data_IF_492366881340
#
_entry.id   IF_492366881340
#
_cell.length_a   1.000
_cell.length_b   1.000
_cell.length_c   1.000
_cell.angle_alpha   90.00
_cell.angle_beta   90.00
_cell.angle_gamma   90.00
#
_symmetry.space_group_name_H-M   'P 1'
#
loop_
_entity.id
_entity.type
_entity.pdbx_description
1 polymer ?
#
# COMPACT_ATOMS: atom_id res chain seq x y z
N UNK A 1 -29.34 5.96 -32.05
CA UNK A 1 -29.75 6.59 -30.79
C UNK A 1 -29.14 5.17 -30.45
N UNK A 2 -27.73 5.25 -29.95
CA UNK A 2 -27.42 4.38 -29.53
C UNK A 2 -26.30 4.47 -27.76
N UNK A 3 -27.43 3.51 -27.29
CA UNK A 3 -26.97 2.85 -25.88
C UNK A 3 -26.82 3.82 -24.76
N UNK A 4 -26.81 4.09 -23.57
CA UNK A 4 -26.66 4.27 -22.55
C UNK A 4 -25.90 3.62 -21.93
N UNK A 5 -24.20 3.72 -21.88
CA UNK A 5 -22.98 3.40 -21.15
C UNK A 5 -23.17 4.53 -19.90
N UNK A 6 -23.76 3.77 -19.22
CA UNK A 6 -23.19 4.30 -17.61
C UNK A 6 -22.03 3.69 -17.19
N UNK A 7 -21.38 4.94 -16.76
CA UNK A 7 -19.31 4.40 -16.56
C UNK A 7 -19.40 5.31 -15.14
N UNK A 8 -19.51 4.45 -14.22
CA UNK A 8 -18.88 4.35 -13.32
C UNK A 8 -18.18 5.63 -12.03
N UNK A 9 -19.41 5.85 -11.28
CA UNK A 9 -19.05 6.64 -10.41
C UNK A 9 -18.89 5.94 -9.29
N UNK A 10 -17.71 5.35 -8.75
CA UNK A 10 -17.37 5.23 -7.25
C UNK A 10 -15.97 5.82 -6.95
N UNK A 11 -16.06 6.72 -6.46
CA UNK A 11 -14.95 7.74 -5.34
C UNK A 11 -14.41 6.70 -4.75
N UNK A 12 -13.14 6.10 -4.65
CA UNK A 12 -12.21 6.04 -3.52
C UNK A 12 -12.17 7.55 -2.82
N UNK A 13 -13.11 7.08 -1.79
CA UNK A 13 -12.86 8.36 -0.62
C UNK A 13 -11.29 7.99 0.10
N UNK A 14 -10.70 8.93 -0.38
CA UNK A 14 -9.46 8.94 0.15
C UNK A 14 -9.24 9.25 1.89
N UNK A 15 -9.44 8.59 2.51
CA UNK A 15 -9.78 8.83 3.84
C UNK A 15 -8.21 9.59 4.37
N UNK A 16 -8.42 10.88 4.81
CA UNK A 16 -7.55 12.23 4.80
C UNK A 16 -7.38 11.95 6.38
N UNK A 17 -7.98 11.26 6.96
CA UNK A 17 -8.34 11.47 8.79
C UNK A 17 -6.28 11.64 8.81
N UNK A 18 -5.66 12.04 9.53
CA UNK A 18 -4.02 11.86 10.11
C UNK A 18 -4.51 10.98 11.23
N UNK A 19 -4.14 9.86 11.07
CA UNK A 19 -3.96 8.33 11.93
C UNK A 19 -2.53 8.64 12.45
N UNK A 20 -3.11 8.96 14.04
CA UNK A 20 -1.78 9.28 15.16
C UNK A 20 -1.19 7.73 14.59
N UNK A 21 -0.11 7.92 14.71
CA UNK A 21 0.64 6.66 14.42
C UNK A 21 1.49 6.26 15.71
N UNK A 22 1.29 5.32 16.46
CA UNK A 22 2.07 4.57 17.12
C UNK A 22 3.42 3.67 16.58
N UNK A 23 4.53 3.67 16.53
CA UNK A 23 4.93 2.46 15.52
C UNK A 23 5.07 1.14 16.12
N UNK A 24 4.58 1.35 17.00
CA UNK A 24 4.29 -0.60 18.25
C UNK A 24 2.96 -0.86 17.05
N UNK A 25 2.17 -0.03 16.51
CA UNK A 25 1.09 -0.64 16.03
C UNK A 25 1.16 -1.33 14.31
N UNK A 26 2.32 -1.89 14.19
CA UNK A 26 2.56 -2.39 12.89
C UNK A 26 2.16 -3.99 13.22
N UNK A 27 0.99 -4.43 12.28
CA UNK A 27 0.79 -5.63 12.30
C UNK A 27 2.03 -6.31 11.76
N UNK A 28 2.15 -7.66 12.59
CA UNK A 28 2.75 -9.13 12.07
C UNK A 28 2.42 -9.34 10.84
N UNK A 29 3.15 -9.72 9.96
CA UNK A 29 2.79 -10.23 8.69
C UNK A 29 3.04 -12.01 8.44
N UNK A 30 1.83 -12.50 8.76
CA UNK A 30 1.59 -14.33 9.14
C UNK A 30 1.94 -14.82 8.00
N UNK A 31 2.01 -14.26 6.56
CA UNK A 31 2.36 -15.19 5.52
C UNK A 31 3.21 -14.93 4.49
N UNK A 32 4.03 -15.58 4.10
CA UNK A 32 4.77 -15.43 2.81
C UNK A 32 4.00 -14.90 1.98
N UNK A 33 3.15 -15.35 1.23
CA UNK A 33 2.05 -15.01 0.07
C UNK A 33 1.68 -13.72 0.26
N UNK A 34 0.75 -13.25 1.63
CA UNK A 34 0.75 -12.17 2.04
C UNK A 34 1.67 -10.96 2.21
N UNK A 35 3.14 -11.19 3.03
CA UNK A 35 4.11 -10.39 2.13
C UNK A 35 4.61 -10.12 0.90
N UNK A 36 4.27 -10.89 -0.43
CA UNK A 36 4.78 -10.64 -1.56
C UNK A 36 3.50 -9.82 -2.23
N UNK A 37 2.30 -9.96 -1.63
CA UNK A 37 1.05 -9.28 -2.58
C UNK A 37 1.42 -7.50 -1.87
N UNK A 38 1.84 -7.47 0.02
CA UNK A 38 1.90 -6.22 0.26
C UNK A 38 2.73 -5.38 -0.59
N UNK A 39 4.69 -6.30 -0.41
CA UNK A 39 5.26 -5.80 -1.29
C UNK A 39 4.94 -5.68 -2.61
N UNK A 40 4.48 -6.01 -3.32
CA UNK A 40 3.92 -5.80 -4.81
C UNK A 40 2.98 -4.68 -4.61
N UNK A 41 1.96 -4.07 -4.20
CA UNK A 41 1.39 -2.89 -3.81
C UNK A 41 2.40 -1.63 -3.61
N UNK A 42 3.03 -2.12 -2.35
CA UNK A 42 4.27 -1.13 -2.73
C UNK A 42 5.11 -0.84 -3.42
N UNK A 43 5.76 -1.73 -4.23
CA UNK A 43 5.76 -1.17 -5.68
C UNK A 43 5.75 -1.12 -6.19
N UNK A 44 4.21 -0.57 -6.40
CA UNK A 44 3.63 0.00 -7.31
C UNK A 44 3.32 1.41 -6.96
N UNK A 45 3.23 1.14 -5.61
CA UNK A 45 3.10 2.72 -5.22
C UNK A 45 4.71 4.18 -5.75
N UNK A 46 5.55 3.01 -5.26
CA UNK A 46 7.16 3.65 -5.35
C UNK A 46 7.01 3.76 -7.34
N UNK A 47 6.95 2.90 -7.98
CA UNK A 47 6.76 3.18 -9.34
C UNK A 47 6.03 4.55 -10.15
N UNK A 48 4.86 4.64 -8.96
CA UNK A 48 4.27 6.13 -9.28
C UNK A 48 4.66 7.13 -8.69
N UNK A 49 6.17 7.14 -8.06
CA UNK A 49 6.50 8.17 -7.75
C UNK A 49 6.46 8.61 -6.38
N UNK A 50 6.21 7.73 -5.57
CA UNK A 50 5.73 7.45 -3.97
C UNK A 50 7.69 7.49 -3.78
N UNK A 51 7.68 8.23 -2.42
CA UNK A 51 9.29 8.18 -2.50
C UNK A 51 9.29 7.01 -0.86
N UNK A 52 10.28 6.64 -1.40
CA UNK A 52 10.92 5.41 -0.49
C UNK A 52 11.04 5.61 1.21
N UNK A 53 10.77 4.95 1.70
CA UNK A 53 11.06 5.55 3.57
C UNK A 53 12.28 4.41 3.52
N UNK A 54 13.35 4.08 2.76
CA UNK A 54 14.84 3.59 3.28
C UNK A 54 15.54 4.56 2.27
N UNK A 55 16.87 4.62 2.89
CA UNK A 55 17.99 5.57 2.42
C UNK A 55 18.69 5.03 1.12
N UNK A 56 17.77 4.58 0.21
CA UNK A 56 18.13 3.63 -1.51
C UNK A 56 17.74 4.29 -2.48
N UNK A 57 18.86 4.47 -3.31
CA UNK A 57 18.53 5.68 -4.74
C UNK A 57 17.39 4.54 -5.47
N UNK A 58 16.41 5.02 -5.38
CA UNK A 58 15.09 4.72 -6.48
C UNK A 58 15.15 4.73 -7.62
N UNK A 59 16.40 5.36 -8.31
CA UNK A 59 16.70 5.33 -9.76
C UNK A 59 17.53 3.79 -9.94
N UNK A 60 18.24 3.75 -8.93
CA UNK A 60 19.02 2.05 -9.10
C UNK A 60 18.39 0.78 -9.06
N UNK A 61 18.08 1.59 -7.40
CA UNK A 61 17.16 -0.32 -7.23
C UNK A 61 15.65 -0.25 -7.86
N UNK A 62 15.57 -1.66 -7.75
CA UNK A 62 14.47 -2.08 -8.59
C UNK A 62 13.09 -1.63 -7.55
N UNK A 63 12.13 -1.25 -7.92
CA UNK A 63 10.86 -0.90 -6.84
C UNK A 63 10.56 -2.29 -5.91
N UNK A 64 10.60 -3.62 -6.27
CA UNK A 64 10.34 -4.54 -5.51
C UNK A 64 11.51 -5.29 -4.33
N UNK A 65 12.65 -4.74 -4.54
CA UNK A 65 13.52 -4.94 -3.49
C UNK A 65 13.73 -3.42 -2.52
N UNK A 66 13.40 -2.43 -2.77
CA UNK A 66 12.85 -1.32 -1.65
C UNK A 66 11.70 -1.46 -1.14
N UNK A 67 10.57 -2.01 -1.47
CA UNK A 67 9.55 -2.62 -0.82
C UNK A 67 9.99 -3.51 0.60
N UNK A 68 10.62 -4.11 -0.24
CA UNK A 68 11.13 -5.54 0.98
C UNK A 68 11.94 -5.08 1.63
N UNK A 69 12.81 -4.65 1.56
CA UNK A 69 13.84 -3.81 2.93
C UNK A 69 12.85 -2.69 3.38
N UNK A 70 12.07 -2.03 3.57
CA UNK A 70 10.85 -1.55 4.01
C UNK A 70 10.17 -2.03 4.79
N UNK A 71 9.54 -2.99 4.46
CA UNK A 71 9.10 -4.78 5.46
C UNK A 71 9.97 -4.59 6.29
N UNK A 72 11.24 -5.00 5.64
CA UNK A 72 12.30 -5.98 6.62
C UNK A 72 12.69 -4.85 7.72
N UNK A 73 12.41 -3.08 7.47
CA UNK A 73 12.76 -2.39 8.33
C UNK A 73 11.56 -2.08 9.48
N UNK A 74 10.60 -2.69 8.92
CA UNK A 74 9.08 -2.15 10.09
C UNK A 74 8.49 -0.35 9.31
N UNK A 75 9.22 -0.46 7.82
CA UNK A 75 9.21 0.88 7.83
C UNK A 75 7.75 1.34 7.16
N UNK A 76 7.25 0.22 6.34
CA UNK A 76 5.66 0.24 5.89
C UNK A 76 4.94 0.34 6.36
N UNK A 77 3.91 1.07 6.59
CA UNK A 77 2.90 1.24 7.84
C UNK A 77 1.43 0.39 6.62
N UNK A 78 0.90 -0.48 7.58
CA UNK A 78 -0.58 -0.91 6.53
C UNK A 78 -1.30 -1.53 7.37
N UNK A 79 -2.76 -1.56 7.67
CA UNK A 79 -4.06 -2.03 8.02
C UNK A 79 -4.87 -2.70 7.78
N UNK A 80 -5.18 -3.99 8.50
CA UNK A 80 -6.37 -4.66 7.78
C UNK A 80 -7.49 -4.24 8.00
N UNK A 81 -8.32 -4.37 6.73
CA UNK A 81 -9.95 -3.21 7.09
C UNK A 81 -10.83 -4.54 6.93
N UNK A 82 -11.16 -5.26 8.21
CA UNK A 82 -12.11 -6.12 8.42
C UNK A 82 -13.63 -6.21 7.31
N UNK A 83 -13.93 -7.02 6.76
CA UNK A 83 -15.14 -6.74 5.77
C UNK A 83 -16.15 -6.48 6.57
N UNK A 84 -16.37 -6.66 7.60
CA UNK A 84 -17.84 -6.67 8.93
C UNK A 84 -17.92 -5.19 8.74
N UNK A 85 -17.52 -4.09 8.43
CA UNK A 85 -17.65 -2.98 8.32
C UNK A 85 -18.58 -2.03 7.30
N UNK A 86 -18.83 -2.54 6.13
CA UNK A 86 -19.02 -1.93 4.76
C UNK A 86 -20.57 -2.75 4.56
N UNK A 87 -21.18 -3.12 5.75
CA UNK A 87 -22.65 -3.64 5.57
C UNK A 87 -23.81 -2.35 5.85
#
# INVERSE_FOLDING_TARGET
>A
MAEDKEKVEKEEEVITDPVEFDPKDIPDIDSKYRLILLAAQRAKQIQRGASPRVDLDARRIKPTTIALEEFEGDKVNFRFIEKDKIS
#
